data_IF_350993856542
#
_entry.id   IF_350993856542
#
_cell.length_a   1.000
_cell.length_b   1.000
_cell.length_c   1.000
_cell.angle_alpha   90.00
_cell.angle_beta   90.00
_cell.angle_gamma   90.00
#
_symmetry.space_group_name_H-M   'P 1'
#
loop_
_entity.id
_entity.type
_entity.pdbx_description
1 polymer ?
#
# COMPACT_ATOMS: atom_id res chain seq x y z
N UNK A 1 13.25 18.64 -18.44
CA UNK A 1 14.43 17.95 -19.01
C UNK A 1 13.64 16.97 -20.13
N UNK A 2 14.17 16.68 -21.21
CA UNK A 2 13.85 15.71 -22.19
C UNK A 2 14.88 14.35 -21.75
N UNK A 3 14.52 12.87 -21.83
CA UNK A 3 14.80 12.15 -21.18
C UNK A 3 15.87 11.82 -22.35
N UNK A 4 16.84 11.47 -21.74
CA UNK A 4 17.83 11.14 -22.85
C UNK A 4 18.36 10.17 -23.59
N UNK A 5 18.09 9.37 -25.02
CA UNK A 5 17.49 8.51 -26.00
C UNK A 5 18.26 6.90 -25.37
N UNK A 6 19.48 6.75 -24.72
CA UNK A 6 19.74 5.74 -23.70
C UNK A 6 18.98 5.83 -22.18
N UNK A 7 17.87 6.53 -21.99
CA UNK A 7 17.24 6.75 -20.85
C UNK A 7 16.06 6.11 -21.05
N UNK A 8 15.35 6.75 -22.22
CA UNK A 8 14.23 6.43 -23.40
C UNK A 8 14.53 4.67 -23.29
N UNK A 9 15.26 3.92 -23.90
CA UNK A 9 15.44 2.83 -24.33
C UNK A 9 15.76 1.52 -23.13
N UNK A 10 16.33 2.15 -22.12
CA UNK A 10 16.38 1.98 -20.50
C UNK A 10 14.94 1.72 -19.69
N UNK A 11 14.19 2.59 -19.90
CA UNK A 11 12.85 2.93 -19.40
C UNK A 11 11.74 1.74 -19.79
N UNK A 12 12.05 1.71 -21.77
CA UNK A 12 11.27 1.20 -22.33
C UNK A 12 11.56 -0.96 -22.18
N UNK A 13 12.96 -1.19 -21.95
CA UNK A 13 13.10 -2.24 -21.69
C UNK A 13 12.74 -3.04 -20.47
N UNK A 14 12.58 -1.83 -19.44
CA UNK A 14 11.85 -2.01 -17.78
C UNK A 14 10.63 -2.34 -17.87
N UNK A 15 10.03 -1.83 -18.50
CA UNK A 15 8.57 -1.92 -18.64
C UNK A 15 7.98 -3.01 -19.45
N UNK A 16 9.10 -3.53 -20.29
CA UNK A 16 8.94 -5.20 -20.94
C UNK A 16 8.90 -6.14 -19.80
N UNK A 17 10.55 -6.08 -19.16
CA UNK A 17 10.36 -6.85 -18.54
C UNK A 17 9.52 -6.96 -17.39
N UNK A 18 9.14 -5.68 -17.01
CA UNK A 18 7.86 -6.10 -16.14
C UNK A 18 6.70 -6.67 -16.26
N UNK A 19 6.14 -6.35 -17.46
CA UNK A 19 4.95 -7.13 -18.71
C UNK A 19 4.75 -8.41 -18.40
N UNK A 20 6.55 -9.12 -18.73
CA UNK A 20 6.94 -10.35 -19.13
C UNK A 20 7.07 -11.15 -17.10
N UNK A 21 7.44 -10.38 -16.15
CA UNK A 21 7.40 -11.10 -15.18
C UNK A 21 6.34 -10.67 -14.18
N UNK A 22 5.53 -10.15 -15.02
CA UNK A 22 4.03 -10.29 -14.10
C UNK A 22 3.44 -11.49 -14.88
N UNK A 23 3.18 -11.80 -16.07
CA UNK A 23 2.89 -12.78 -16.92
C UNK A 23 3.78 -14.02 -16.45
N UNK A 24 4.55 -13.87 -16.32
CA UNK A 24 5.69 -15.48 -14.67
C UNK A 24 4.51 -15.59 -13.42
N UNK A 25 5.14 -14.11 -12.86
CA UNK A 25 4.02 -14.29 -11.26
C UNK A 25 2.73 -14.84 -11.32
N UNK A 26 1.98 -14.58 -12.43
CA UNK A 26 0.43 -15.18 -12.49
C UNK A 26 0.34 -16.48 -12.71
N UNK A 27 1.34 -17.03 -13.79
CA UNK A 27 1.53 -18.93 -14.18
C UNK A 27 2.28 -19.46 -13.43
N UNK A 28 3.16 -18.69 -12.30
CA UNK A 28 4.31 -19.83 -11.40
C UNK A 28 4.23 -19.41 -10.46
N UNK A 29 3.51 -18.32 -9.85
CA UNK A 29 3.50 -17.43 -8.77
C UNK A 29 5.16 -16.73 -8.68
N UNK A 30 5.40 -16.24 -7.15
CA UNK A 30 6.77 -15.74 -7.10
C UNK A 30 8.10 -16.83 -6.84
N UNK A 31 7.47 -17.70 -6.46
CA UNK A 31 8.50 -18.91 -6.63
C UNK A 31 8.94 -19.65 -7.43
N UNK A 32 8.01 -19.36 -9.04
CA UNK A 32 8.65 -19.73 -9.85
C UNK A 32 9.64 -18.64 -11.34
N UNK A 33 9.51 -17.44 -10.09
CA UNK A 33 10.30 -16.58 -11.51
C UNK A 33 11.53 -17.21 -11.45
N UNK A 34 12.20 -17.60 -12.74
CA UNK A 34 13.13 -18.18 -13.32
C UNK A 34 13.83 -16.92 -14.28
N UNK A 35 15.36 -16.74 -13.97
CA UNK A 35 16.13 -15.11 -15.06
C UNK A 35 15.93 -16.20 -16.05
N UNK A 36 16.30 -17.14 -16.40
CA UNK A 36 16.55 -17.86 -18.01
C UNK A 36 15.26 -17.90 -18.49
N UNK A 37 13.97 -18.22 -17.85
CA UNK A 37 12.90 -18.33 -18.46
C UNK A 37 12.43 -17.02 -19.14
N UNK A 38 12.45 -15.47 -18.26
CA UNK A 38 12.18 -14.65 -18.44
C UNK A 38 13.11 -13.85 -20.11
N UNK A 39 14.52 -14.28 -19.79
CA UNK A 39 14.99 -13.65 -20.70
C UNK A 39 14.89 -14.51 -21.89
N UNK A 40 14.54 -16.09 -22.11
CA UNK A 40 13.83 -16.06 -23.27
C UNK A 40 12.44 -15.65 -23.84
N UNK A 41 12.04 -15.27 -22.45
CA UNK A 41 10.34 -14.88 -23.35
C UNK A 41 10.22 -13.61 -23.50
N UNK A 42 11.58 -12.53 -23.37
CA UNK A 42 11.99 -11.10 -23.46
C UNK A 42 12.89 -11.75 -25.01
N UNK A 43 13.50 -11.99 -25.48
CA UNK A 43 13.77 -12.65 -26.52
C UNK A 43 15.49 -12.15 -26.29
N UNK A 44 16.10 -12.04 -25.33
CA UNK A 44 17.12 -11.63 -25.20
C UNK A 44 18.50 -12.62 -24.39
N UNK A 45 19.47 -12.15 -24.40
CA UNK A 45 20.73 -13.63 -23.74
C UNK A 45 20.46 -12.99 -22.46
N UNK A 46 20.50 -14.26 -21.40
CA UNK A 46 20.63 -13.84 -20.14
C UNK A 46 21.82 -12.88 -19.84
N UNK A 47 22.74 -13.14 -20.25
CA UNK A 47 24.17 -11.78 -20.00
C UNK A 47 23.34 -10.31 -20.03
N UNK A 48 21.89 -9.83 -21.26
CA UNK A 48 21.48 -9.12 -21.78
C UNK A 48 20.74 -8.78 -20.55
N UNK A 49 19.82 -9.63 -19.79
CA UNK A 49 19.52 -9.65 -18.67
C UNK A 49 19.75 -9.09 -17.42
N UNK A 50 20.70 -9.76 -17.22
CA UNK A 50 21.80 -9.25 -15.90
C UNK A 50 22.48 -7.76 -16.09
N UNK A 51 22.39 -7.39 -17.22
CA UNK A 51 22.79 -5.56 -17.29
C UNK A 51 21.52 -4.73 -16.48
N UNK A 52 20.31 -5.21 -16.21
CA UNK A 52 18.95 -4.71 -16.09
C UNK A 52 18.39 -5.00 -14.82
N UNK A 53 18.95 -6.42 -14.34
CA UNK A 53 18.26 -7.09 -13.09
C UNK A 53 19.75 -7.90 -12.67
N UNK A 54 20.52 -8.17 -11.32
CA UNK A 54 21.51 -8.71 -10.93
C UNK A 54 21.47 -9.48 -10.90
N UNK A 55 20.16 -10.05 -10.10
CA UNK A 55 19.77 -11.03 -9.60
C UNK A 55 18.01 -11.37 -9.27
N UNK A 56 17.66 -12.70 -8.68
CA UNK A 56 16.17 -12.71 -8.71
C UNK A 56 15.59 -11.83 -7.44
N UNK A 57 16.29 -11.56 -6.94
CA UNK A 57 15.98 -11.04 -5.68
C UNK A 57 15.74 -9.02 -6.08
N UNK A 58 16.93 -8.74 -7.14
CA UNK A 58 16.80 -7.58 -7.58
C UNK A 58 15.30 -7.35 -8.52
N UNK A 59 15.09 -8.42 -9.11
CA UNK A 59 13.36 -8.46 -9.93
C UNK A 59 12.46 -8.30 -9.84
N UNK A 60 12.80 -9.49 -7.97
CA UNK A 60 11.20 -9.69 -6.78
C UNK A 60 11.30 -7.62 -6.82
N UNK A 61 12.52 -7.32 -5.67
CA UNK A 61 12.14 -5.84 -5.87
C UNK A 61 11.74 -4.75 -6.56
N UNK A 62 11.81 -5.07 -8.02
CA UNK A 62 11.64 -3.96 -9.18
C UNK A 62 9.43 -4.47 -9.10
N UNK A 63 9.28 -5.55 -9.13
CA UNK A 63 7.99 -6.34 -8.76
C UNK A 63 6.99 -5.47 -7.68
N UNK A 64 7.87 -5.88 -6.47
CA UNK A 64 6.99 -5.32 -5.11
C UNK A 64 7.23 -3.51 -5.74
N UNK A 65 7.93 -3.27 -5.94
CA UNK A 65 7.51 -1.56 -5.93
C UNK A 65 6.93 -1.04 -7.41
N UNK A 66 6.96 -2.05 -8.08
CA UNK A 66 5.77 -1.75 -9.26
C UNK A 66 4.42 -1.93 -8.80
N UNK A 67 4.40 -2.66 -8.13
CA UNK A 67 2.81 -3.15 -7.75
C UNK A 67 2.27 -2.64 -6.57
N UNK A 68 3.18 -1.80 -5.29
CA UNK A 68 2.75 -0.90 -4.70
C UNK A 68 2.49 0.16 -5.69
N UNK A 69 3.77 0.85 -6.43
CA UNK A 69 3.56 2.56 -6.98
C UNK A 69 1.92 1.97 -7.61
N UNK A 70 1.62 1.25 -8.09
CA UNK A 70 0.32 0.90 -9.33
C UNK A 70 -0.98 0.75 -8.09
N UNK A 71 -0.55 0.20 -6.61
CA UNK A 71 -1.41 0.49 -6.24
C UNK A 71 -1.90 1.74 -5.39
N UNK A 72 -0.86 2.43 -4.81
CA UNK A 72 -0.82 3.76 -4.67
C UNK A 72 -1.43 4.64 -5.45
N UNK A 73 -1.06 4.26 -6.82
CA UNK A 73 -1.41 5.96 -8.01
C UNK A 73 -2.90 5.18 -8.12
N UNK A 74 -3.52 4.09 -8.18
CA UNK A 74 -5.15 3.77 -8.02
C UNK A 74 -5.66 4.18 -6.92
N UNK A 75 -5.23 4.41 -5.34
CA UNK A 75 -5.58 5.02 -4.57
C UNK A 75 -5.70 6.41 -4.62
N UNK A 76 -4.71 7.02 -4.62
CA UNK A 76 -4.66 7.87 -4.82
C UNK A 76 -5.30 8.55 -5.83
N UNK A 77 -5.68 8.75 -7.36
CA UNK A 77 -6.74 8.64 -8.24
C UNK A 77 -7.98 8.56 -7.76
N UNK A 78 -8.25 7.75 -7.06
CA UNK A 78 -9.58 7.68 -6.86
C UNK A 78 -10.21 8.43 -5.55
N UNK A 79 -9.01 8.84 -4.45
CA UNK A 79 -9.14 10.05 -3.25
C UNK A 79 -8.92 11.21 -4.16
N UNK A 80 -8.03 11.42 -4.91
CA UNK A 80 -7.96 12.88 -5.56
C UNK A 80 -9.29 13.31 -6.52
N UNK A 81 -10.47 12.63 -6.49
CA UNK A 81 -11.55 12.83 -7.26
C UNK A 81 -12.71 13.26 -5.99
N UNK A 82 -12.94 13.21 -4.80
CA UNK A 82 -13.64 13.43 -3.94
C UNK A 82 -13.13 14.88 -3.45
N UNK A 83 -13.90 15.72 -2.87
CA UNK A 83 -13.65 17.08 -2.18
C UNK A 83 -13.13 16.65 -1.10
N UNK A 84 -11.85 17.75 -1.33
CA UNK A 84 -10.89 17.41 -0.09
C UNK A 84 -11.40 17.90 1.31
N UNK A 85 -12.38 18.41 1.70
CA UNK A 85 -13.59 18.78 2.86
C UNK A 85 -14.25 17.55 3.42
N UNK A 86 -14.36 16.36 2.16
CA UNK A 86 -14.95 15.74 2.31
C UNK A 86 -14.38 14.29 2.72
N UNK A 87 -13.93 14.50 4.64
CA UNK A 87 -12.88 13.35 4.96
C UNK A 87 -13.43 12.15 4.72
N UNK A 88 -14.58 11.87 4.87
CA UNK A 88 -15.23 10.33 5.26
C UNK A 88 -15.66 9.94 3.82
N UNK A 89 -16.15 10.78 2.57
CA UNK A 89 -15.83 10.45 1.24
C UNK A 89 -14.39 9.59 1.03
N UNK A 90 -13.42 10.70 1.62
CA UNK A 90 -11.95 10.37 0.85
C UNK A 90 -11.61 9.02 1.87
N UNK A 91 -11.65 8.65 2.80
CA UNK A 91 -11.67 7.68 3.66
C UNK A 91 -12.79 6.13 2.67
N UNK A 92 -13.63 6.54 2.65
CA UNK A 92 -14.60 5.39 2.09
C UNK A 92 -13.49 4.72 0.43
N UNK A 93 -13.53 6.20 0.06
CA UNK A 93 -13.01 6.03 -1.58
C UNK A 93 -11.53 5.24 -1.48
N UNK A 94 -10.64 5.73 -0.54
CA UNK A 94 -9.32 5.09 -0.54
C UNK A 94 -9.48 3.80 -0.29
N UNK A 95 -10.57 2.91 0.84
CA UNK A 95 -10.75 1.62 1.25
C UNK A 95 -11.31 0.91 -0.30
N UNK A 96 -12.43 1.63 -0.93
CA UNK A 96 -12.94 0.52 -2.08
C UNK A 96 -11.85 0.76 -3.03
N UNK A 97 -10.99 1.70 -3.43
CA UNK A 97 -9.89 1.70 -4.32
C UNK A 97 -8.69 0.74 -3.93
N UNK A 98 -8.33 0.60 -3.14
CA UNK A 98 -7.16 -0.26 -2.23
C UNK A 98 -8.20 -1.82 -3.12
N UNK A 99 -9.61 -2.57 -2.08
CA UNK A 99 -10.05 -3.70 -2.64
C UNK A 99 -10.01 -3.61 -4.26
N UNK A 100 -10.92 -2.50 -4.96
CA UNK A 100 -10.61 -2.73 -6.42
C UNK A 100 -9.41 -3.33 -6.88
N UNK A 101 -8.77 -2.79 -6.79
CA UNK A 101 -7.71 -2.85 -7.31
C UNK A 101 -6.66 -4.39 -6.69
N UNK A 102 -6.87 -4.58 -5.44
CA UNK A 102 -6.65 -5.70 -4.66
C UNK A 102 -7.39 -6.76 -5.57
N UNK A 103 -8.25 -6.86 -5.71
CA UNK A 103 -9.37 -7.71 -6.93
C UNK A 103 -8.78 -7.98 -8.56
N UNK A 104 -8.47 -6.75 -8.75
CA UNK A 104 -8.24 -6.85 -10.19
C UNK A 104 -6.36 -7.52 -9.91
N UNK A 105 -5.72 -7.13 -9.48
CA UNK A 105 -4.34 -7.75 -9.07
C UNK A 105 -3.54 -8.65 -8.39
N UNK A 106 -4.56 -9.50 -8.08
CA UNK A 106 -4.21 -10.53 -6.99
C UNK A 106 -3.29 -11.47 -6.82
N UNK A 107 -2.34 -11.88 -7.80
CA UNK A 107 -1.07 -12.13 -7.79
C UNK A 107 -0.11 -10.93 -7.07
N UNK A 108 -0.25 -9.96 -8.05
CA UNK A 108 0.04 -8.39 -7.22
C UNK A 108 0.25 -8.16 -5.88
N UNK A 109 -0.96 -8.32 -5.24
CA UNK A 109 -1.29 -8.25 -3.97
C UNK A 109 -0.79 -9.17 -3.10
N UNK A 110 -0.63 -10.39 -3.58
CA UNK A 110 -0.44 -11.58 -3.08
C UNK A 110 1.06 -11.64 -2.34
N UNK A 111 2.33 -10.88 -3.66
CA UNK A 111 3.44 -10.75 -3.26
C UNK A 111 3.47 -9.54 -2.46
N UNK A 112 2.56 -8.53 -2.35
CA UNK A 112 3.00 -7.39 -1.27
C UNK A 112 2.52 -7.66 -0.28
N UNK A 113 1.35 -8.33 0.21
CA UNK A 113 0.12 -8.51 1.37
C UNK A 113 0.54 -10.07 1.98
N UNK A 114 0.68 -11.12 0.79
CA UNK A 114 0.40 -12.23 1.03
C UNK A 114 1.52 -12.83 2.05
N UNK A 115 1.59 -14.13 1.78
CA UNK A 115 2.66 -14.98 2.16
C UNK A 115 4.54 -14.34 1.88
N UNK A 116 5.26 -14.26 2.58
CA UNK A 116 6.51 -13.89 2.51
C UNK A 116 7.46 -15.28 1.23
N UNK A 117 8.08 -14.32 0.38
CA UNK A 117 8.45 -15.20 -0.41
C UNK A 117 10.41 -15.64 -0.10
N UNK A 118 10.12 -17.22 0.51
CA UNK A 118 11.36 -17.53 1.39
C UNK A 118 12.50 -17.59 0.66
N UNK A 119 13.39 -16.49 1.68
CA UNK A 119 14.74 -16.19 1.68
C UNK A 119 14.57 -14.98 0.47
N UNK A 120 13.87 -14.08 0.33
CA UNK A 120 13.92 -12.88 -0.32
C UNK A 120 13.82 -12.07 1.05
N UNK A 121 14.43 -11.08 1.26
CA UNK A 121 14.41 -9.43 2.03
C UNK A 121 14.43 -8.28 1.36
N UNK A 122 13.19 -7.85 1.61
CA UNK A 122 12.60 -6.47 0.79
C UNK A 122 13.93 -5.52 1.52
N UNK A 123 14.23 -4.47 0.50
CA UNK A 123 15.50 -3.27 0.71
C UNK A 123 14.53 -2.15 1.19
N UNK A 124 15.02 -1.37 1.85
CA UNK A 124 14.56 0.11 2.27
C UNK A 124 14.23 0.83 1.22
N UNK A 125 14.83 0.39 -0.21
CA UNK A 125 14.21 1.04 -1.20
C UNK A 125 12.82 1.21 -1.59
N UNK A 126 11.96 0.12 -1.22
CA UNK A 126 10.93 -0.48 -1.38
C UNK A 126 10.31 0.42 -0.30
N UNK A 127 10.33 1.12 1.03
CA UNK A 127 9.68 1.29 1.77
C UNK A 127 8.67 2.78 1.06
N UNK A 128 9.66 3.67 0.30
CA UNK A 128 8.35 5.11 -0.45
C UNK A 128 7.52 4.19 -1.00
N UNK A 129 7.66 3.79 -1.48
CA UNK A 129 6.17 3.11 -2.57
C UNK A 129 5.50 2.34 -1.56
N UNK A 130 5.99 1.48 -0.53
CA UNK A 130 4.43 0.47 0.64
C UNK A 130 4.37 1.49 1.49
N UNK A 131 4.49 2.82 1.85
CA UNK A 131 3.70 3.77 2.62
C UNK A 131 3.00 4.18 1.94
N UNK A 132 2.55 4.68 0.60
CA UNK A 132 1.99 5.74 -0.24
C UNK A 132 0.49 5.62 0.71
N UNK A 133 -0.23 4.22 1.08
CA UNK A 133 -1.64 4.04 1.71
C UNK A 133 -1.85 4.51 3.12
N UNK A 134 -0.53 4.34 3.80
CA UNK A 134 -0.76 4.86 5.29
C UNK A 134 -0.21 6.42 5.33
N UNK A 135 0.40 6.92 4.18
CA UNK A 135 0.73 7.89 4.14
C UNK A 135 -0.50 8.89 4.26
N UNK A 136 -1.28 8.38 2.80
CA UNK A 136 -2.77 9.02 2.70
C UNK A 136 -4.04 8.87 4.04
N UNK A 137 -3.76 7.95 4.43
CA UNK A 137 -4.85 7.80 5.95
C UNK A 137 -4.23 8.50 6.95
N UNK A 138 -3.17 8.77 7.01
CA UNK A 138 -2.54 9.73 7.54
C UNK A 138 -2.81 11.14 7.79
N UNK A 139 -2.75 11.42 6.31
CA UNK A 139 -3.21 12.51 6.02
C UNK A 139 -4.45 13.16 5.80
N UNK A 140 -5.22 12.24 5.94
CA UNK A 140 -6.92 12.38 6.06
C UNK A 140 -7.23 12.94 6.99
N UNK A 141 -6.59 11.67 7.98
CA UNK A 141 -6.94 12.10 9.27
C UNK A 141 -6.43 13.42 9.65
N UNK A 142 -5.49 13.72 9.69
CA UNK A 142 -4.22 14.98 9.76
C UNK A 142 -5.24 16.72 9.49
N UNK A 143 -5.71 16.28 8.04
CA UNK A 143 -6.86 17.50 7.50
C UNK A 143 -7.81 17.37 8.02
N UNK A 144 -8.34 16.63 8.76
CA UNK A 144 -9.98 16.69 9.75
C UNK A 144 -9.51 17.01 11.01
N UNK A 145 -8.17 16.86 11.92
CA UNK A 145 -7.93 17.26 12.50
C UNK A 145 -7.60 18.91 12.79
N UNK A 146 -7.01 19.39 11.45
CA UNK A 146 -6.80 20.89 11.05
C UNK A 146 -7.82 21.78 11.15
N UNK A 147 -9.12 21.14 10.45
CA UNK A 147 -9.92 21.77 10.61
C UNK A 147 -11.01 21.62 11.80
N UNK A 148 -11.11 20.44 12.45
CA UNK A 148 -11.99 20.54 14.12
C UNK A 148 -11.13 21.46 15.09
N UNK A 149 -9.85 21.85 15.42
CA UNK A 149 -9.50 22.94 15.72
C UNK A 149 -9.68 22.75 17.92
N UNK A 150 -9.57 20.97 18.00
CA UNK A 150 -10.02 20.60 19.21
C UNK A 150 -8.99 19.72 20.10
N UNK A 151 -8.94 20.32 21.48
CA UNK A 151 -8.07 19.47 22.03
C UNK A 151 -8.47 17.65 22.44
N UNK A 152 -7.61 16.54 21.94
CA UNK A 152 -8.24 15.45 21.91
C UNK A 152 -8.81 14.94 23.45
N UNK A 153 -10.45 14.61 23.03
CA UNK A 153 -11.05 14.26 24.21
C UNK A 153 -10.07 13.34 25.34
N UNK A 154 -10.75 13.15 26.57
CA UNK A 154 -9.43 12.65 27.53
C UNK A 154 -9.45 11.24 27.19
N UNK A 155 -8.67 10.41 26.69
CA UNK A 155 -8.25 9.27 26.13
C UNK A 155 -7.14 8.42 26.75
N UNK A 156 -7.90 7.45 27.35
CA UNK A 156 -6.49 6.27 27.90
C UNK A 156 -5.15 6.59 27.37
N UNK A 157 -4.06 6.71 28.43
CA UNK A 157 -2.88 6.39 27.72
C UNK A 157 -2.85 5.31 27.12
N UNK A 158 -1.99 5.46 26.07
CA UNK A 158 -1.19 3.84 25.46
C UNK A 158 -0.89 3.13 26.58
N UNK A 159 -0.77 1.44 26.02
CA UNK A 159 0.10 0.75 27.07
C UNK A 159 1.65 1.28 26.73
N UNK A 160 2.77 1.53 28.30
CA UNK A 160 3.67 2.09 28.10
C UNK A 160 4.65 1.33 27.15
N UNK A 161 4.34 0.17 26.76
CA UNK A 161 5.56 -0.51 26.37
C UNK A 161 4.98 -0.24 24.28
N UNK A 162 4.28 0.58 24.07
CA UNK A 162 3.86 1.21 22.79
C UNK A 162 4.15 2.79 22.55
N UNK A 163 4.90 3.66 23.45
CA UNK A 163 5.45 4.49 23.45
C UNK A 163 6.61 4.97 23.01
N UNK A 164 7.64 4.32 22.62
CA UNK A 164 8.66 4.63 21.61
C UNK A 164 8.31 3.72 20.61
N UNK A 165 7.00 3.00 20.17
CA UNK A 165 6.79 2.79 18.57
C UNK A 165 5.57 3.84 18.21
N UNK A 166 5.25 4.29 18.73
CA UNK A 166 4.20 5.68 18.68
C UNK A 166 4.94 6.72 18.28
N UNK A 167 6.11 7.24 18.69
CA UNK A 167 6.98 8.02 19.10
C UNK A 167 8.12 7.88 17.58
N UNK A 168 8.42 6.55 17.28
CA UNK A 168 8.88 6.54 15.89
C UNK A 168 7.83 6.55 14.83
N UNK A 169 6.54 6.29 14.66
CA UNK A 169 5.31 6.72 13.57
C UNK A 169 5.46 7.90 13.70
N UNK A 170 5.08 9.15 14.93
CA UNK A 170 5.15 10.04 15.02
C UNK A 170 6.36 11.05 13.93
N UNK A 171 7.82 10.68 14.44
CA UNK A 171 8.67 11.19 13.60
C UNK A 171 9.06 10.59 12.32
N UNK A 172 8.40 9.61 12.04
CA UNK A 172 8.39 9.54 10.68
C UNK A 172 7.19 9.61 10.15
N UNK A 173 6.11 10.19 10.41
CA UNK A 173 4.80 10.85 10.06
C UNK A 173 5.39 12.72 9.76
N UNK A 174 6.02 12.97 10.41
CA UNK A 174 7.04 14.49 10.23
C UNK A 174 8.02 14.48 9.07
N UNK A 175 8.92 13.18 9.05
CA UNK A 175 9.63 13.90 7.91
C UNK A 175 8.51 13.37 6.49
N UNK A 176 7.63 13.35 6.37
CA UNK A 176 6.85 12.96 5.35
C UNK A 176 5.81 14.62 5.13
N UNK A 177 6.48 15.28 6.03
CA UNK A 177 5.61 16.73 5.52
C UNK A 177 4.38 16.96 6.71
N UNK A 178 4.08 16.47 7.30
CA UNK A 178 2.87 16.12 8.16
C UNK A 178 3.30 17.04 9.65
N UNK A 179 2.28 17.39 10.21
CA UNK A 179 2.85 18.13 12.01
C UNK A 179 2.75 16.87 12.64
N UNK A 180 3.71 17.20 13.40
CA UNK A 180 5.12 16.59 14.44
C UNK A 180 4.04 16.30 15.41
N UNK A 181 3.13 17.03 16.45
CA UNK A 181 2.55 17.21 17.23
C UNK A 181 0.89 16.47 16.64
N UNK A 182 0.88 15.27 16.30
CA UNK A 182 0.04 14.24 16.16
C UNK A 182 -0.28 13.61 17.16
N UNK A 183 -1.24 13.48 18.22
CA UNK A 183 -1.30 12.80 19.57
C UNK A 183 -1.20 11.20 19.12
N UNK A 184 -0.93 10.17 20.84
CA UNK A 184 -0.99 8.99 19.98
C UNK A 184 -2.33 8.44 19.83
N UNK A 185 -3.39 8.55 20.09
CA UNK A 185 -4.42 8.21 19.79
C UNK A 185 -5.04 7.70 18.39
N UNK A 186 -4.34 9.23 17.50
CA UNK A 186 -4.82 9.26 16.47
C UNK A 186 -3.62 8.61 15.76
N UNK A 187 -2.72 8.30 15.71
CA UNK A 187 -1.51 7.16 15.45
C UNK A 187 -2.26 6.15 15.53
N UNK A 188 -3.05 5.78 16.62
CA UNK A 188 -3.34 4.00 17.13
C UNK A 188 -4.84 4.05 16.22
N UNK A 189 -5.64 5.44 16.00
CA UNK A 189 -7.04 4.98 14.87
C UNK A 189 -6.52 4.55 13.83
N UNK A 190 -5.64 5.55 12.94
CA UNK A 190 -4.83 5.47 11.83
C UNK A 190 -4.46 3.49 11.40
N UNK A 191 -3.35 3.51 12.49
CA UNK A 191 -2.85 1.83 12.37
C UNK A 191 -4.08 1.18 12.71
N UNK A 192 -4.94 0.89 13.36
CA UNK A 192 -6.38 0.10 13.41
C UNK A 192 -6.93 0.01 11.85
N UNK A 193 -7.50 1.59 11.69
CA UNK A 193 -7.82 1.36 9.91
C UNK A 193 -7.22 0.80 9.11
N UNK A 194 -6.02 0.92 9.50
CA UNK A 194 -4.96 0.61 8.18
C UNK A 194 -5.07 -1.15 8.29
N UNK A 195 -4.81 -1.50 9.65
CA UNK A 195 -4.99 -2.83 10.22
C UNK A 195 -6.35 -3.69 9.56
N UNK A 196 -7.53 -2.75 9.61
CA UNK A 196 -8.68 -3.60 8.95
C UNK A 196 -8.94 -3.54 7.96
N UNK A 197 -8.52 -2.49 6.84
CA UNK A 197 -8.35 -2.44 5.54
C UNK A 197 -7.91 -3.47 5.06
N UNK A 198 -6.68 -3.89 5.25
CA UNK A 198 -5.69 -5.04 4.46
C UNK A 198 -6.67 -6.44 5.37
N UNK A 199 -6.87 -6.36 6.83
CA UNK A 199 -7.62 -7.71 7.03
C UNK A 199 -8.45 -8.16 6.43
N UNK A 200 -9.66 -7.00 6.02
CA UNK A 200 -10.91 -7.58 5.58
C UNK A 200 -10.54 -8.13 4.14
N UNK A 201 -9.26 -7.14 3.13
CA UNK A 201 -9.19 -7.62 2.18
C UNK A 201 -8.54 -8.80 1.67
N UNK A 202 -7.54 -9.38 2.69
CA UNK A 202 -6.65 -10.50 2.59
C UNK A 202 -7.63 -11.95 3.55
N UNK A 203 -8.74 -11.72 4.25
CA UNK A 203 -9.89 -12.77 4.51
C UNK A 203 -10.26 -12.81 3.27
N UNK A 204 -11.33 -11.62 2.32
CA UNK A 204 -12.21 -11.80 0.78
C UNK A 204 -10.93 -12.92 -0.25
N UNK A 205 -10.07 -12.28 -0.13
CA UNK A 205 -8.93 -12.81 -1.19
C UNK A 205 -8.23 -14.27 -0.92
N UNK A 206 -8.42 -14.47 0.60
CA UNK A 206 -7.53 -15.59 0.14
C UNK A 206 -8.76 -17.00 1.02
N UNK A 207 -10.22 -16.42 0.92
CA UNK A 207 -11.37 -17.24 0.83
C UNK A 207 -11.65 -17.43 2.63
N UNK A 208 -11.74 -16.84 3.68
CA UNK A 208 -11.69 -17.04 5.00
C UNK A 208 -13.26 -16.48 5.20
N UNK A 209 -13.76 -15.94 4.17
CA UNK A 209 -15.24 -15.62 4.65
C UNK A 209 -16.11 -16.51 3.71
N UNK A 210 -16.01 -17.55 3.16
CA UNK A 210 -16.75 -18.23 2.37
C UNK A 210 -17.58 -18.96 3.49
N UNK A 211 -18.49 -19.34 3.32
CA UNK A 211 -19.72 -19.00 4.71
C UNK A 211 -20.08 -18.44 5.79
N UNK A 212 -19.66 -17.27 5.31
CA UNK A 212 -19.81 -16.15 6.55
C UNK A 212 -20.23 -14.42 6.04
N UNK A 213 -19.76 -14.21 4.78
CA UNK A 213 -19.77 -13.11 4.57
C UNK A 213 -19.48 -13.38 2.72
N UNK A 214 -21.04 -13.02 2.28
CA UNK A 214 -20.68 -13.06 0.72
C UNK A 214 -20.80 -11.95 0.09
N UNK A 215 -21.11 -10.49 0.50
CA UNK A 215 -20.58 -9.57 -0.63
C UNK A 215 -19.73 -8.87 0.40
N UNK A 216 -18.28 -9.03 0.37
CA UNK A 216 -17.73 -8.42 0.61
C UNK A 216 -17.30 -7.26 0.26
N UNK A 217 -18.01 -6.49 -0.75
CA UNK A 217 -18.22 -5.01 -0.97
C UNK A 217 -19.28 -4.45 0.27
N UNK A 218 -19.98 -4.53 0.56
CA UNK A 218 -21.19 -4.35 1.44
C UNK A 218 -20.63 -4.16 3.23
N UNK A 219 -19.80 -5.37 3.04
CA UNK A 219 -19.17 -5.49 4.19
C UNK A 219 -17.73 -4.16 4.77
N UNK A 220 -16.85 -4.35 3.55
CA UNK A 220 -15.50 -3.31 3.87
C UNK A 220 -16.23 -1.88 3.47
N UNK A 221 -17.42 -1.46 2.91
CA UNK A 221 -18.53 -1.00 3.14
C UNK A 221 -18.50 -0.35 4.88
N UNK A 222 -19.28 -1.00 5.09
CA UNK A 222 -19.45 -0.82 6.75
C UNK A 222 -18.31 -0.79 7.66
N UNK A 223 -17.53 -1.44 7.30
CA UNK A 223 -15.78 -1.75 8.17
C UNK A 223 -15.63 0.04 7.62
N UNK A 224 -15.31 0.40 6.30
CA UNK A 224 -14.61 1.83 6.37
C UNK A 224 -15.57 3.20 7.11
N UNK A 225 -16.57 2.93 6.63
CA UNK A 225 -17.58 3.57 7.50
C UNK A 225 -17.43 3.87 9.22
N UNK A 226 -17.39 2.62 9.58
CA UNK A 226 -16.93 3.06 11.51
C UNK A 226 -15.66 2.84 11.74
N UNK A 227 -14.56 2.86 10.74
CA UNK A 227 -13.31 2.86 10.98
C UNK A 227 -13.25 4.74 11.00
N UNK A 228 -14.12 5.36 10.08
CA UNK A 228 -13.71 6.80 10.03
C UNK A 228 -15.07 7.47 10.93
N UNK A 229 -15.60 7.00 11.61
CA UNK A 229 -16.69 7.57 12.66
C UNK A 229 -16.08 7.42 13.90
N UNK A 230 -15.52 6.71 14.18
CA UNK A 230 -14.23 6.62 15.27
C UNK A 230 -12.98 7.39 15.25
N UNK A 231 -12.67 7.59 14.29
CA UNK A 231 -11.68 8.75 13.90
C UNK A 231 -12.56 9.87 14.07
N UNK A 232 -13.56 10.32 13.76
CA UNK A 232 -14.30 11.53 13.80
C UNK A 232 -15.05 11.86 15.37
N UNK A 233 -15.18 10.68 15.92
CA UNK A 233 -15.15 10.52 17.31
C UNK A 233 -14.15 11.03 18.20
N UNK A 234 -12.88 11.10 17.72
CA UNK A 234 -11.85 11.34 18.59
C UNK A 234 -10.89 12.74 17.88
N UNK A 235 -11.59 13.66 16.96
CA UNK A 235 -11.22 14.60 16.36
C UNK A 235 -11.88 15.59 16.00
N UNK A 236 -13.14 15.04 15.94
CA UNK A 236 -14.16 16.50 15.87
C UNK A 236 -15.06 17.28 17.40
N UNK A 237 -15.65 17.82 16.95
CA UNK A 237 -15.92 19.07 18.13
C UNK A 237 -16.85 18.14 19.32
#
# INVERSE_FOLDING_TARGET
MTPTPRRQARDAFTRRLLEVAHRHLVEQGASGLGMRALARDLEVTPGALYRYVKSRDDLLTLLIVDAYESLGKAVEEAEGRIPRGDHEGRWVALWHATRTWALEHRNEYGLIYGTPVPGYQAPPETIPAASRISILLARIASDMRSQAGTTPPDSPEPAPALREDLARVRHWISEQGMPGDVPDELILIVLRGWTELFGCINMELFGHYVGSVENGSAFLDELAHRSFKELQDRTGP
#
